data_IF_187169169058
#
_entry.id   IF_187169169058
#
_cell.length_a   1.000
_cell.length_b   1.000
_cell.length_c   1.000
_cell.angle_alpha   90.00
_cell.angle_beta   90.00
_cell.angle_gamma   90.00
#
_symmetry.space_group_name_H-M   'P 1'
#
loop_
_entity.id
_entity.type
_entity.pdbx_description
1 polymer ?
#
# COMPACT_ATOMS: atom_id res chain seq x y z
N UNK A 1 -23.85 -3.00 57.01
CA UNK A 1 -22.74 -3.26 58.13
C UNK A 1 -22.75 -1.61 58.61
N UNK A 2 -23.18 -0.72 58.30
CA UNK A 2 -23.46 0.54 58.26
C UNK A 2 -24.43 1.14 59.97
N UNK A 3 -25.40 0.31 59.85
CA UNK A 3 -26.81 0.52 60.80
C UNK A 3 -25.99 -0.14 62.64
N UNK A 4 -24.84 -1.11 61.75
CA UNK A 4 -24.65 -1.53 63.56
C UNK A 4 -23.34 -0.51 63.91
N UNK A 5 -22.34 0.20 62.85
CA UNK A 5 -21.46 0.86 63.58
C UNK A 5 -22.32 2.01 64.34
N UNK A 6 -23.23 2.37 63.41
CA UNK A 6 -24.11 3.86 64.09
C UNK A 6 -24.97 3.28 65.20
N UNK A 7 -25.22 1.93 65.42
CA UNK A 7 -25.79 1.50 66.88
C UNK A 7 -24.91 1.46 67.91
N UNK A 8 -23.82 0.85 67.64
CA UNK A 8 -22.56 1.43 68.23
C UNK A 8 -22.22 2.41 68.84
N UNK A 9 -21.92 3.44 68.35
CA UNK A 9 -21.32 4.80 68.17
C UNK A 9 -22.37 5.38 69.37
N UNK A 10 -23.68 5.47 68.70
CA UNK A 10 -24.83 6.06 69.52
C UNK A 10 -25.11 5.01 70.90
N UNK A 11 -24.91 4.07 71.06
CA UNK A 11 -25.01 2.87 72.37
C UNK A 11 -23.96 3.91 73.30
N UNK A 12 -22.36 3.75 72.64
CA UNK A 12 -21.69 4.35 73.28
C UNK A 12 -21.75 5.56 74.25
N UNK A 13 -22.19 6.79 72.94
CA UNK A 13 -22.48 8.21 73.49
C UNK A 13 -23.66 8.00 74.52
N UNK A 14 -24.95 7.09 74.10
CA UNK A 14 -25.13 7.18 75.25
C UNK A 14 -25.36 6.45 76.55
N UNK A 15 -23.85 5.36 76.65
CA UNK A 15 -23.62 5.13 78.00
C UNK A 15 -22.75 6.13 78.60
N UNK A 16 -22.01 7.04 77.80
CA UNK A 16 -21.23 8.07 78.67
C UNK A 16 -22.33 9.28 78.80
N UNK A 17 -23.16 9.52 78.54
CA UNK A 17 -24.22 10.30 79.05
C UNK A 17 -24.78 9.79 80.25
N UNK A 18 -25.23 8.47 80.25
CA UNK A 18 -25.66 7.55 81.27
C UNK A 18 -23.96 7.81 82.66
N UNK A 19 -23.31 7.21 82.31
CA UNK A 19 -22.45 7.68 83.24
C UNK A 19 -21.81 8.53 83.55
N UNK A 20 -22.24 10.10 82.44
CA UNK A 20 -22.01 11.28 83.21
C UNK A 20 -22.70 11.97 84.13
N UNK A 21 -24.19 11.57 83.73
CA UNK A 21 -25.27 11.86 84.60
C UNK A 21 -25.57 11.13 85.86
N UNK A 22 -25.05 9.78 85.81
CA UNK A 22 -24.70 8.78 87.41
C UNK A 22 -23.54 9.49 88.03
N UNK A 23 -22.41 10.08 87.46
CA UNK A 23 -21.28 10.25 88.25
C UNK A 23 -21.74 11.78 88.83
N UNK A 24 -22.19 12.57 88.37
CA UNK A 24 -22.80 13.68 88.27
C UNK A 24 -23.69 13.68 89.74
N UNK A 25 -25.20 12.78 89.48
CA UNK A 25 -25.54 12.57 90.40
C UNK A 25 -24.81 11.86 91.80
N UNK A 26 -23.99 10.92 91.57
CA UNK A 26 -23.02 10.36 92.90
C UNK A 26 -22.20 11.49 93.62
N UNK A 27 -21.43 12.34 92.85
CA UNK A 27 -20.68 13.63 92.95
C UNK A 27 -21.76 14.75 94.06
N UNK A 28 -23.09 14.82 93.42
CA UNK A 28 -23.72 15.96 94.06
C UNK A 28 -24.41 15.07 95.48
N UNK A 29 -24.79 14.04 95.39
CA UNK A 29 -24.84 13.20 96.95
C UNK A 29 -24.30 14.18 97.57
N UNK A 30 -22.66 13.04 97.56
CA UNK A 30 -21.54 12.95 97.84
C UNK A 30 -21.09 14.87 98.30
N UNK A 31 -21.67 15.82 97.91
CA UNK A 31 -21.53 17.15 98.36
C UNK A 31 -22.43 17.64 99.49
N UNK A 32 -24.14 16.91 99.32
CA UNK A 32 -25.00 17.21 99.75
C UNK A 32 -25.10 16.68 101.45
N UNK A 33 -24.39 15.22 101.20
CA UNK A 33 -23.98 14.53 102.72
C UNK A 33 -23.34 15.55 103.27
N UNK A 34 -22.52 16.37 102.85
CA UNK A 34 -21.38 17.11 103.82
C UNK A 34 -21.90 18.26 104.47
N UNK A 35 -23.42 18.92 103.87
CA UNK A 35 -23.65 19.96 103.87
C UNK A 35 -25.55 20.17 104.40
N UNK A 36 -25.73 19.91 105.39
CA UNK A 36 -27.27 20.33 106.28
C UNK A 36 -28.25 19.81 105.18
N UNK A 37 -28.83 19.22 105.77
CA UNK A 37 -30.31 18.57 106.33
C UNK A 37 -31.77 19.27 105.95
N UNK A 38 -32.15 19.64 105.08
CA UNK A 38 -33.59 19.76 104.80
C UNK A 38 -34.14 20.18 103.51
N UNK A 39 -33.46 19.94 102.67
CA UNK A 39 -33.82 20.06 100.79
C UNK A 39 -33.76 18.60 99.74
N UNK A 40 -32.98 17.99 100.11
CA UNK A 40 -32.47 17.06 99.88
C UNK A 40 -34.23 16.43 99.24
N UNK A 41 -35.25 16.26 98.65
CA UNK A 41 -36.56 15.82 98.13
C UNK A 41 -36.80 16.84 97.00
N UNK A 42 -36.38 18.06 97.23
CA UNK A 42 -36.33 19.29 95.73
C UNK A 42 -34.79 18.70 94.96
N UNK A 43 -34.15 18.71 95.33
CA UNK A 43 -32.71 18.24 94.41
C UNK A 43 -32.97 17.41 94.11
N UNK A 44 -33.73 16.16 94.71
CA UNK A 44 -33.49 14.83 93.73
C UNK A 44 -34.49 14.75 92.53
N UNK A 45 -34.97 15.51 92.38
CA UNK A 45 -36.84 16.07 91.10
C UNK A 45 -35.73 16.45 90.38
N UNK A 46 -35.29 17.69 90.85
CA UNK A 46 -34.67 18.53 89.78
C UNK A 46 -33.45 17.82 89.10
N UNK A 47 -32.52 17.26 89.65
CA UNK A 47 -31.48 16.39 88.90
C UNK A 47 -31.96 15.41 87.95
N UNK A 48 -32.86 14.83 88.01
CA UNK A 48 -33.60 13.73 87.48
C UNK A 48 -33.94 14.75 85.86
N UNK A 49 -34.44 15.86 87.08
CA UNK A 49 -35.27 16.19 85.16
C UNK A 49 -34.24 17.13 84.27
N UNK A 50 -33.46 17.54 85.00
CA UNK A 50 -31.50 18.12 84.29
C UNK A 50 -31.39 16.98 83.23
N UNK A 51 -31.63 15.65 83.94
CA UNK A 51 -30.73 14.32 83.27
C UNK A 51 -31.51 14.19 81.84
N UNK A 52 -32.54 14.15 82.18
CA UNK A 52 -33.82 14.34 81.00
C UNK A 52 -33.59 14.90 79.87
N UNK A 53 -33.72 16.28 80.59
CA UNK A 53 -33.29 17.26 79.41
C UNK A 53 -32.35 17.23 78.98
N UNK A 54 -31.40 16.82 79.25
CA UNK A 54 -29.57 16.86 78.82
C UNK A 54 -30.02 15.44 78.23
N UNK A 55 -30.34 14.51 78.16
CA UNK A 55 -29.97 13.02 77.30
C UNK A 55 -31.47 13.47 76.01
N UNK A 56 -32.81 14.22 76.34
CA UNK A 56 -33.42 14.67 75.04
C UNK A 56 -32.83 15.55 74.07
N UNK A 57 -31.68 16.30 74.44
CA UNK A 57 -31.14 17.06 73.69
C UNK A 57 -29.94 16.11 72.46
N UNK A 58 -29.25 15.46 74.10
CA UNK A 58 -27.84 14.87 73.30
C UNK A 58 -28.62 13.86 71.92
N UNK A 59 -29.51 12.98 72.03
CA UNK A 59 -29.85 11.67 71.39
C UNK A 59 -30.37 12.50 70.37
N UNK A 60 -31.13 13.43 70.16
CA UNK A 60 -31.12 13.97 68.48
C UNK A 60 -29.92 14.73 67.77
N UNK A 61 -29.24 14.94 68.81
CA UNK A 61 -27.82 15.46 68.28
C UNK A 61 -26.67 14.40 67.84
N UNK A 62 -26.69 13.30 68.52
CA UNK A 62 -26.07 12.52 68.12
C UNK A 62 -26.65 11.72 67.00
N UNK A 63 -27.90 11.32 67.18
CA UNK A 63 -28.27 10.54 66.08
C UNK A 63 -28.54 11.85 64.46
N UNK A 64 -28.46 13.20 64.44
CA UNK A 64 -27.97 13.98 63.55
C UNK A 64 -26.71 13.78 63.29
N UNK A 65 -26.07 13.86 63.82
CA UNK A 65 -24.51 13.62 63.74
C UNK A 65 -23.75 12.22 62.62
N UNK A 66 -24.60 11.57 63.87
CA UNK A 66 -24.29 9.95 62.73
C UNK A 66 -25.02 9.61 61.56
N UNK A 67 -26.10 10.48 61.15
CA UNK A 67 -27.08 10.07 60.22
C UNK A 67 -26.00 11.14 59.31
N UNK A 68 -25.39 12.26 59.54
CA UNK A 68 -24.12 12.64 58.22
C UNK A 68 -23.40 11.55 57.99
N UNK A 69 -22.51 11.21 58.79
CA UNK A 69 -21.33 10.30 58.43
C UNK A 69 -22.25 8.88 57.61
N UNK A 70 -23.08 8.48 58.48
CA UNK A 70 -23.98 7.37 57.64
C UNK A 70 -24.26 7.50 55.55
N UNK A 71 -24.49 8.68 55.61
CA UNK A 71 -25.27 8.80 54.23
C UNK A 71 -24.18 9.57 53.62
N UNK A 72 -22.93 10.05 53.79
CA UNK A 72 -21.57 9.82 53.17
C UNK A 72 -21.00 8.70 53.02
N UNK A 73 -20.77 7.50 53.89
CA UNK A 73 -20.58 6.18 53.29
C UNK A 73 -21.28 5.62 52.87
N UNK A 74 -22.98 6.12 52.54
CA UNK A 74 -23.73 5.39 51.34
C UNK A 74 -23.53 5.85 50.11
N UNK A 75 -22.88 7.20 50.46
CA UNK A 75 -22.59 7.82 49.03
C UNK A 75 -21.57 7.04 48.11
N UNK A 76 -20.26 6.71 49.07
CA UNK A 76 -19.12 5.97 48.82
C UNK A 76 -19.31 4.47 48.64
N UNK A 77 -20.37 3.58 49.15
CA UNK A 77 -20.79 2.63 48.72
C UNK A 77 -21.41 2.60 47.52
N UNK A 78 -22.55 3.63 47.17
CA UNK A 78 -22.91 3.55 45.44
C UNK A 78 -22.03 3.83 44.65
N UNK A 79 -20.94 4.72 44.96
CA UNK A 79 -19.91 4.96 44.06
C UNK A 79 -18.84 3.77 43.86
N UNK A 80 -18.48 3.03 44.77
CA UNK A 80 -17.62 1.86 44.34
C UNK A 80 -18.34 0.71 43.93
N UNK A 81 -20.00 0.75 43.37
CA UNK A 81 -20.89 0.07 42.99
C UNK A 81 -20.89 0.35 41.50
N UNK A 82 -20.86 2.06 41.22
CA UNK A 82 -20.79 2.32 40.05
C UNK A 82 -19.49 1.94 39.11
N UNK A 83 -18.26 2.27 40.05
CA UNK A 83 -17.24 2.11 39.41
C UNK A 83 -16.90 0.44 38.84
N UNK A 84 -17.47 -0.58 39.91
CA UNK A 84 -17.04 -2.02 39.93
C UNK A 84 -18.67 -2.22 38.07
N UNK A 85 -19.34 -1.50 37.88
CA UNK A 85 -20.27 -1.91 36.99
C UNK A 85 -19.80 -1.52 35.43
N UNK A 86 -18.51 -0.43 35.84
CA UNK A 86 -17.66 0.29 34.77
C UNK A 86 -18.16 1.80 34.77
N UNK A 87 -18.70 2.52 35.24
CA UNK A 87 -19.20 3.73 34.76
C UNK A 87 -17.72 4.77 35.61
N UNK A 88 -17.16 4.83 34.97
CA UNK A 88 -15.80 4.98 35.39
C UNK A 88 -15.99 6.91 35.65
N UNK A 89 -17.24 7.41 35.20
CA UNK A 89 -17.22 8.82 34.67
C UNK A 89 -17.60 9.40 36.66
N UNK A 90 -18.29 8.10 36.89
CA UNK A 90 -18.74 8.74 38.77
C UNK A 90 -17.76 9.41 39.50
N UNK A 91 -18.56 10.60 40.26
CA UNK A 91 -17.69 11.28 40.74
C UNK A 91 -18.41 11.37 42.30
N UNK A 92 -17.74 11.54 43.06
CA UNK A 92 -17.91 11.85 44.50
C UNK A 92 -18.02 13.22 44.88
N UNK A 93 -18.91 13.65 45.83
CA UNK A 93 -18.96 15.46 45.96
C UNK A 93 -18.30 15.38 47.42
N UNK A 94 -17.12 15.67 47.46
CA UNK A 94 -16.12 15.81 48.15
C UNK A 94 -16.40 17.14 49.36
N UNK A 95 -17.31 16.87 50.06
CA UNK A 95 -17.62 17.85 51.35
C UNK A 95 -16.70 17.92 52.64
N UNK A 96 -16.28 19.17 52.98
CA UNK A 96 -15.80 18.95 54.19
C UNK A 96 -14.20 19.03 53.97
N UNK A 97 -13.57 18.99 55.00
CA UNK A 97 -11.60 18.96 55.09
C UNK A 97 -11.67 17.55 56.24
N UNK A 98 -12.42 16.86 56.67
CA UNK A 98 -12.05 15.90 57.37
C UNK A 98 -11.50 14.30 56.83
N UNK A 99 -11.35 13.51 57.08
CA UNK A 99 -10.84 12.00 56.88
C UNK A 99 -11.60 11.69 55.66
N UNK A 100 -12.76 11.49 55.76
CA UNK A 100 -13.52 11.19 54.55
C UNK A 100 -13.77 11.98 53.18
N UNK A 101 -12.96 13.47 53.66
CA UNK A 101 -13.05 13.92 52.80
C UNK A 101 -11.59 13.81 52.05
N UNK A 102 -10.49 13.30 52.44
CA UNK A 102 -9.56 12.87 52.38
C UNK A 102 -9.35 11.11 51.78
N UNK A 103 -10.63 10.66 51.94
CA UNK A 103 -11.17 8.88 50.96
C UNK A 103 -11.71 9.77 49.97
N UNK A 104 -12.72 10.61 50.02
CA UNK A 104 -13.51 10.71 48.82
C UNK A 104 -12.56 11.19 47.57
N UNK A 105 -11.58 12.31 48.06
CA UNK A 105 -10.35 12.12 47.16
C UNK A 105 -9.74 11.46 46.18
N UNK A 106 -9.31 10.75 47.17
CA UNK A 106 -8.27 9.28 46.86
C UNK A 106 -9.11 8.37 45.72
N UNK A 107 -10.69 8.28 45.87
CA UNK A 107 -11.54 7.54 45.51
C UNK A 107 -11.99 7.68 43.91
N UNK A 108 -11.66 9.31 43.77
CA UNK A 108 -12.22 9.78 42.94
C UNK A 108 -10.57 9.92 41.94
N UNK A 109 -9.53 10.46 42.26
CA UNK A 109 -8.45 10.44 41.53
C UNK A 109 -8.15 8.66 41.06
N UNK A 110 -8.18 7.21 41.86
CA UNK A 110 -8.06 6.10 41.57
C UNK A 110 -9.69 5.61 40.08
N UNK A 111 -10.45 6.55 40.26
CA UNK A 111 -11.29 6.35 39.08
C UNK A 111 -10.88 7.03 38.06
N UNK A 112 -10.20 7.99 38.19
CA UNK A 112 -10.09 9.34 37.29
C UNK A 112 -8.31 8.34 36.24
N UNK A 113 -7.83 8.01 37.67
CA UNK A 113 -6.60 6.68 36.70
C UNK A 113 -7.02 5.97 35.98
N UNK A 114 -7.96 5.06 36.40
CA UNK A 114 -8.94 3.59 36.01
C UNK A 114 -9.55 4.32 34.52
N UNK A 115 -10.03 5.79 34.31
CA UNK A 115 -10.10 5.80 33.45
C UNK A 115 -9.51 6.20 32.21
N UNK A 116 -8.65 6.44 32.69
CA UNK A 116 -7.29 7.57 31.98
C UNK A 116 -6.86 6.14 30.88
N UNK A 117 -6.48 5.30 31.99
CA UNK A 117 -5.56 3.79 31.59
C UNK A 117 -6.68 3.26 30.32
N UNK A 118 -7.82 2.92 30.72
CA UNK A 118 -9.06 2.18 29.94
C UNK A 118 -9.17 2.72 28.60
N UNK A 119 -8.62 4.36 28.50
CA UNK A 119 -9.09 4.94 27.31
C UNK A 119 -7.55 5.24 26.80
N UNK A 120 -6.38 4.92 27.07
CA UNK A 120 -5.18 4.93 26.56
C UNK A 120 -4.88 3.25 25.74
N UNK A 121 -5.86 2.29 27.04
CA UNK A 121 -5.60 0.90 26.24
C UNK A 121 -6.60 0.69 24.78
N UNK A 122 -7.62 1.13 24.67
CA UNK A 122 -8.29 1.51 23.86
C UNK A 122 -8.22 1.95 22.84
N UNK A 123 -7.36 3.35 22.80
CA UNK A 123 -6.63 4.10 21.95
C UNK A 123 -5.58 3.51 21.39
N UNK A 124 -4.75 3.12 22.07
CA UNK A 124 -3.33 1.76 21.66
C UNK A 124 -4.07 0.93 20.66
N UNK A 125 -4.99 0.29 21.62
CA UNK A 125 -5.80 -0.84 20.20
C UNK A 125 -6.22 -0.45 18.65
N UNK A 126 -7.30 0.78 19.14
CA UNK A 126 -7.46 1.62 17.93
C UNK A 126 -6.39 1.82 17.18
N UNK A 127 -5.20 2.31 17.59
CA UNK A 127 -4.33 2.83 16.63
C UNK A 127 -3.68 1.34 16.18
N UNK A 128 -3.10 0.40 16.43
CA UNK A 128 -2.98 -0.61 16.32
C UNK A 128 -3.85 -1.88 15.19
N UNK A 129 -5.00 -1.60 15.30
CA UNK A 129 -5.91 -2.48 14.42
C UNK A 129 -6.25 -1.39 12.72
N UNK A 130 -5.86 -0.19 13.31
CA UNK A 130 -5.88 0.93 11.74
C UNK A 130 -4.40 0.46 11.31
N UNK A 131 -3.14 0.64 11.91
CA UNK A 131 -1.89 0.25 11.30
C UNK A 131 -2.29 -0.78 10.74
N UNK A 132 -2.23 -2.07 11.19
CA UNK A 132 -2.98 -3.16 10.69
C UNK A 132 -3.87 -3.13 9.56
N UNK A 133 -4.97 -2.21 9.29
CA UNK A 133 -5.74 -2.48 7.90
C UNK A 133 -5.35 -1.18 7.13
N UNK A 134 -4.03 -0.35 7.52
CA UNK A 134 -3.59 0.41 6.23
C UNK A 134 -2.40 -0.16 5.67
N UNK A 135 -1.78 -1.35 6.32
CA UNK A 135 -1.25 -2.37 5.59
C UNK A 135 -1.20 -2.77 4.35
N UNK A 136 -0.11 -2.83 3.10
CA UNK A 136 -0.66 -3.64 2.13
C UNK A 136 -0.99 -5.29 2.16
N UNK A 137 -0.23 -5.71 2.92
CA UNK A 137 -0.32 -7.13 3.25
C UNK A 137 -1.37 -7.67 3.80
N UNK A 138 -2.03 -9.12 3.60
CA UNK A 138 -2.72 -9.50 4.16
C UNK A 138 -2.34 -10.37 5.18
N UNK A 139 -3.34 -10.10 6.25
CA UNK A 139 -2.48 -10.79 7.44
C UNK A 139 -3.89 -11.55 8.16
N UNK A 140 -3.72 -12.41 8.67
CA UNK A 140 -4.32 -13.58 9.36
C UNK A 140 -3.94 -14.10 10.76
N UNK A 141 -5.08 -13.84 12.21
CA UNK A 141 -4.39 -15.02 13.26
C UNK A 141 -5.36 -16.01 13.19
N UNK A 142 -4.83 -16.31 13.81
CA UNK A 142 -5.35 -18.04 14.28
C UNK A 142 -5.07 -18.90 15.11
N UNK A 143 -6.23 -18.80 16.23
CA UNK A 143 -6.36 -19.77 17.59
C UNK A 143 -5.45 -20.95 17.32
N UNK A 144 -5.06 -21.54 18.34
CA UNK A 144 -4.46 -23.07 18.89
C UNK A 144 -5.30 -24.26 17.83
N UNK A 145 -6.02 -23.82 18.09
CA UNK A 145 -7.66 -24.74 17.31
C UNK A 145 -7.55 -24.95 15.64
N UNK A 146 -6.85 -23.82 15.62
CA UNK A 146 -6.65 -23.70 13.80
C UNK A 146 -8.05 -22.70 13.47
N UNK A 147 -9.01 -22.16 14.32
CA UNK A 147 -10.03 -21.44 14.15
C UNK A 147 -9.10 -19.53 13.26
N UNK A 148 -10.56 -18.48 12.69
CA UNK A 148 -9.51 -17.74 12.73
C UNK A 148 -10.10 -16.33 13.68
N UNK A 149 -8.92 -16.35 14.30
CA UNK A 149 -9.24 -14.95 15.29
C UNK A 149 -9.18 -13.70 14.91
N UNK A 150 -8.61 -13.42 14.28
CA UNK A 150 -8.80 -12.31 13.24
C UNK A 150 -8.27 -11.81 11.88
N UNK A 151 -8.91 -11.06 11.11
CA UNK A 151 -8.10 -10.52 9.70
C UNK A 151 -8.08 -9.23 9.51
N UNK A 152 -7.45 -8.68 9.00
CA UNK A 152 -7.21 -7.37 8.36
C UNK A 152 -8.26 -7.32 6.97
N UNK A 153 -8.63 -6.24 6.64
CA UNK A 153 -9.34 -5.96 5.31
C UNK A 153 -9.09 -6.81 3.77
N UNK A 154 -7.48 -6.67 4.01
CA UNK A 154 -7.05 -7.16 2.52
C UNK A 154 -6.82 -8.07 2.53
N UNK A 155 -6.84 -9.18 3.16
CA UNK A 155 -7.12 -10.32 3.65
C UNK A 155 -8.20 -11.13 3.59
N UNK A 156 -9.37 -10.09 3.90
CA UNK A 156 -10.60 -10.20 3.29
C UNK A 156 -11.28 -10.23 1.70
N UNK A 157 -10.54 -8.64 1.19
CA UNK A 157 -11.33 -9.17 0.14
C UNK A 157 -10.33 -9.84 -0.51
N UNK A 158 -8.89 -10.40 -0.48
CA UNK A 158 -8.26 -11.27 -1.26
C UNK A 158 -8.85 -12.77 -1.24
N UNK A 159 -9.77 -12.91 0.04
CA UNK A 159 -9.76 -14.89 0.26
C UNK A 159 -10.98 -14.73 -0.45
N UNK A 160 -11.78 -13.73 -0.91
CA UNK A 160 -13.20 -13.09 -1.76
C UNK A 160 -14.36 -13.89 -0.84
N UNK A 161 -13.79 -14.05 0.41
CA UNK A 161 -15.25 -14.54 1.02
C UNK A 161 -15.14 -13.82 2.39
N UNK A 162 -16.41 -13.69 3.40
CA UNK A 162 -15.97 -13.20 4.33
C UNK A 162 -15.44 -14.38 5.57
N UNK A 163 -13.97 -13.80 5.68
CA UNK A 163 -13.79 -14.64 7.06
C UNK A 163 -14.55 -14.17 8.12
N UNK A 164 -14.98 -15.32 8.73
CA UNK A 164 -15.15 -14.72 10.02
C UNK A 164 -14.92 -15.23 11.53
N UNK A 165 -14.32 -14.46 12.10
CA UNK A 165 -13.83 -15.05 13.90
C UNK A 165 -14.62 -16.40 14.26
N UNK A 166 -13.86 -17.17 14.64
CA UNK A 166 -14.54 -17.97 14.99
C UNK A 166 -14.37 -19.91 14.39
N UNK A 167 -14.60 -19.02 13.56
CA UNK A 167 -14.52 -21.02 11.67
C UNK A 167 -13.10 -21.03 10.98
N UNK A 168 -12.87 -22.05 11.17
CA UNK A 168 -11.81 -23.02 10.71
C UNK A 168 -11.35 -22.26 9.26
N UNK A 169 -9.54 -21.92 9.68
CA UNK A 169 -9.29 -21.16 8.36
C UNK A 169 -9.46 -21.49 7.14
N UNK A 170 -9.55 -23.30 7.16
CA UNK A 170 -9.54 -23.82 5.63
C UNK A 170 -11.07 -23.80 4.73
N UNK A 171 -11.94 -23.39 5.69
CA UNK A 171 -13.53 -22.90 5.10
C UNK A 171 -13.29 -21.59 3.85
N UNK A 172 -12.22 -20.73 4.80
CA UNK A 172 -12.80 -19.50 3.89
C UNK A 172 -11.33 -19.09 3.02
N UNK A 173 -9.70 -20.10 3.50
CA UNK A 173 -8.67 -20.22 2.31
C UNK A 173 -8.60 -21.72 2.07
N UNK A 174 -8.81 -22.23 0.59
CA UNK A 174 -8.23 -23.69 0.59
C UNK A 174 -7.00 -23.54 -0.31
N UNK A 175 -5.68 -22.90 0.18
CA UNK A 175 -4.47 -22.77 -0.41
C UNK A 175 -3.84 -23.89 0.43
N UNK A 176 -2.74 -24.94 -0.20
CA UNK A 176 -2.42 -26.29 0.81
C UNK A 176 -1.32 -25.33 1.18
N UNK A 177 -0.20 -24.61 0.76
CA UNK A 177 0.54 -24.02 1.14
C UNK A 177 0.71 -22.99 2.76
N UNK A 178 -0.50 -22.19 2.40
CA UNK A 178 -1.18 -21.51 3.50
C UNK A 178 -1.16 -21.97 4.75
N UNK A 179 -1.93 -23.47 3.92
CA UNK A 179 -2.45 -24.56 5.59
C UNK A 179 -1.87 -24.92 5.97
N UNK A 180 0.07 -25.00 5.67
CA UNK A 180 0.74 -25.85 5.87
C UNK A 180 1.55 -24.57 6.83
N UNK A 181 2.28 -24.18 6.39
CA UNK A 181 2.42 -22.93 6.84
C UNK A 181 2.18 -22.82 8.17
N UNK A 182 0.84 -22.39 8.20
CA UNK A 182 -0.11 -22.16 9.45
C UNK A 182 0.38 -23.18 10.56
N UNK A 183 -0.30 -24.89 9.95
CA UNK A 183 0.03 -26.02 10.83
C UNK A 183 1.26 -25.87 11.41
N UNK A 184 2.43 -25.71 10.45
CA UNK A 184 3.78 -26.06 10.77
C UNK A 184 4.42 -24.68 12.25
N UNK A 185 3.50 -23.96 12.09
CA UNK A 185 4.11 -22.64 12.86
C UNK A 185 3.17 -22.98 14.05
N UNK A 186 1.81 -23.32 14.21
CA UNK A 186 1.30 -23.96 15.28
C UNK A 186 2.12 -25.43 16.26
N UNK A 187 2.44 -26.12 15.44
CA UNK A 187 2.85 -27.63 15.66
C UNK A 187 4.51 -27.28 16.35
N UNK A 188 5.25 -26.37 15.62
CA UNK A 188 6.60 -26.74 15.58
C UNK A 188 7.03 -25.50 16.59
N UNK A 189 5.56 -24.31 16.87
CA UNK A 189 6.55 -23.16 17.54
C UNK A 189 7.08 -21.89 16.62
N UNK A 190 8.23 -22.70 15.65
CA UNK A 190 8.49 -21.58 14.26
C UNK A 190 7.59 -20.70 13.77
N UNK A 191 8.70 -20.17 12.95
CA UNK A 191 8.60 -19.21 11.65
C UNK A 191 8.43 -20.47 10.65
N UNK A 192 7.31 -20.19 9.96
CA UNK A 192 7.26 -20.94 8.47
C UNK A 192 7.25 -19.95 7.08
N UNK A 193 7.92 -20.23 6.03
CA UNK A 193 7.99 -19.54 5.11
C UNK A 193 7.03 -20.45 3.78
N UNK A 194 5.88 -19.95 2.89
CA UNK A 194 5.72 -20.68 2.33
C UNK A 194 5.28 -19.81 0.59
N UNK A 195 5.19 -20.40 -0.50
CA UNK A 195 4.60 -19.20 -1.39
C UNK A 195 3.24 -20.10 -2.06
N UNK A 196 2.41 -19.13 -1.92
CA UNK A 196 1.23 -19.38 -2.75
C UNK A 196 0.27 -19.01 -3.98
N UNK A 197 -0.02 -19.51 -4.98
CA UNK A 197 -0.57 -19.39 -6.18
C UNK A 197 -1.41 -19.84 -6.61
N UNK A 198 -2.55 -20.46 -5.41
CA UNK A 198 -4.42 -20.72 -5.56
C UNK A 198 -4.61 -19.72 -5.03
N UNK A 199 -4.17 -19.17 -4.59
CA UNK A 199 -5.14 -17.54 -3.06
C UNK A 199 -5.99 -17.29 -4.11
N UNK A 200 -5.51 -16.38 -5.04
CA UNK A 200 -6.07 -15.70 -6.14
C UNK A 200 -5.30 -15.63 -7.76
N UNK A 201 -6.61 -15.71 -9.22
CA UNK A 201 -6.01 -15.98 -10.33
C UNK A 201 -4.92 -15.76 -10.50
N UNK A 202 -3.44 -15.82 -10.98
CA UNK A 202 -2.79 -15.24 -11.92
C UNK A 202 -1.83 -14.47 -10.24
N UNK A 203 -1.97 -14.83 -9.18
CA UNK A 203 -1.25 -14.15 -8.42
C UNK A 203 -0.64 -15.02 -7.48
N UNK A 204 0.36 -14.22 -6.95
CA UNK A 204 1.63 -15.09 -6.36
C UNK A 204 1.97 -14.32 -4.96
N UNK A 205 1.89 -15.21 -3.98
CA UNK A 205 1.86 -14.81 -2.32
C UNK A 205 3.06 -15.11 -1.63
N UNK A 206 3.68 -14.54 -1.30
CA UNK A 206 4.85 -14.92 -0.29
C UNK A 206 3.90 -14.87 1.18
N UNK A 207 4.42 -16.01 2.09
CA UNK A 207 3.92 -16.50 2.99
C UNK A 207 4.99 -16.50 4.10
N UNK A 208 4.47 -16.03 5.25
CA UNK A 208 5.12 -15.74 6.47
C UNK A 208 4.21 -16.54 7.81
N UNK A 209 4.37 -17.49 8.27
CA UNK A 209 3.40 -17.91 9.50
C UNK A 209 4.54 -18.01 10.74
N UNK A 210 3.92 -17.26 11.56
CA UNK A 210 4.42 -16.85 12.85
C UNK A 210 3.77 -17.53 14.27
N UNK A 211 4.34 -18.16 15.15
CA UNK A 211 3.74 -18.80 16.72
C UNK A 211 3.46 -17.58 17.33
N UNK A 212 2.11 -17.30 18.06
CA UNK A 212 2.04 -15.93 18.79
C UNK A 212 2.18 -16.93 20.37
N UNK A 213 2.86 -15.64 21.42
CA UNK A 213 3.12 -15.91 22.35
C UNK A 213 1.57 -16.11 23.47
N UNK A 214 0.54 -15.83 22.72
CA UNK A 214 -0.58 -16.10 23.59
C UNK A 214 -1.30 -17.48 23.09
N UNK A 215 -0.83 -18.12 22.53
CA UNK A 215 -0.97 -19.41 21.59
C UNK A 215 -1.53 -18.79 20.49
N UNK A 216 -1.74 -20.05 19.13
CA UNK A 216 -1.72 -19.75 18.34
C UNK A 216 -0.91 -19.48 17.04
N UNK A 217 -1.14 -18.45 15.59
CA UNK A 217 -0.36 -17.96 14.80
C UNK A 217 -0.72 -17.16 14.13
N UNK A 218 0.19 -15.92 13.26
CA UNK A 218 -0.30 -15.22 12.73
C UNK A 218 0.03 -15.28 11.51
N UNK A 219 -0.42 -15.25 10.40
CA UNK A 219 0.14 -15.41 9.02
C UNK A 219 -0.14 -14.05 8.16
N UNK A 220 1.14 -13.69 7.44
CA UNK A 220 0.83 -12.66 6.50
C UNK A 220 1.44 -13.12 5.31
N UNK A 221 0.67 -12.29 4.33
CA UNK A 221 0.49 -13.11 2.86
C UNK A 221 1.17 -11.59 1.99
N UNK A 222 1.94 -11.48 1.72
CA UNK A 222 3.18 -9.87 0.89
C UNK A 222 2.73 -11.05 -0.66
N UNK A 223 1.98 -9.70 -1.55
CA UNK A 223 1.71 -9.76 -2.76
C UNK A 223 3.10 -9.90 -3.85
N UNK A 224 4.06 -10.75 -4.40
CA UNK A 224 4.95 -10.59 -5.17
C UNK A 224 4.96 -10.82 -6.77
N UNK A 225 3.83 -10.65 -6.96
CA UNK A 225 3.26 -11.01 -8.31
C UNK A 225 4.30 -10.19 -9.18
N UNK A 226 4.16 -8.58 -8.92
CA UNK A 226 4.67 -8.32 -10.00
C UNK A 226 6.01 -8.24 -10.08
N UNK A 227 6.58 -8.34 -9.14
CA UNK A 227 8.12 -8.79 -8.41
C UNK A 227 8.92 -9.98 -8.79
N UNK A 228 7.75 -11.01 -9.02
CA UNK A 228 8.19 -12.02 -9.93
C UNK A 228 7.67 -12.69 -11.30
N UNK A 229 6.63 -11.31 -11.78
CA UNK A 229 6.71 -10.89 -13.27
C UNK A 229 8.21 -10.21 -13.82
N UNK A 230 8.86 -9.40 -13.17
CA UNK A 230 9.91 -8.87 -13.32
C UNK A 230 10.95 -9.79 -13.41
N UNK A 231 11.10 -10.58 -12.43
CA UNK A 231 12.14 -11.67 -12.52
C UNK A 231 12.40 -12.49 -13.62
N UNK A 232 11.27 -12.85 -13.48
CA UNK A 232 11.10 -14.24 -14.78
C UNK A 232 11.18 -13.43 -16.07
N UNK A 233 10.82 -12.28 -16.30
CA UNK A 233 11.01 -11.01 -17.81
C UNK A 233 12.67 -11.11 -17.80
N UNK A 234 13.21 -10.70 -16.43
CA UNK A 234 14.85 -10.81 -16.76
C UNK A 234 15.55 -11.83 -17.06
N UNK A 235 15.05 -13.11 -16.27
CA UNK A 235 15.82 -14.26 -16.32
C UNK A 235 15.52 -15.00 -18.37
N UNK A 236 13.90 -14.76 -18.69
CA UNK A 236 14.17 -15.08 -20.16
C UNK A 236 14.64 -14.11 -20.75
N UNK A 237 14.65 -13.16 -20.70
CA UNK A 237 15.92 -12.05 -21.31
C UNK A 237 17.11 -12.44 -21.54
N UNK A 238 18.28 -12.35 -20.46
CA UNK A 238 19.09 -12.94 -20.31
C UNK A 238 19.59 -14.37 -21.22
N UNK A 239 18.27 -15.20 -21.06
CA UNK A 239 18.42 -16.62 -21.38
C UNK A 239 18.52 -16.47 -23.48
N UNK A 240 17.37 -15.52 -23.44
CA UNK A 240 16.94 -15.21 -25.16
C UNK A 240 18.29 -14.24 -25.88
N UNK A 241 18.77 -13.56 -24.82
CA UNK A 241 20.18 -12.67 -25.13
C UNK A 241 21.35 -13.84 -25.32
N UNK A 242 21.67 -14.42 -24.61
CA UNK A 242 22.94 -16.15 -24.83
C UNK A 242 22.45 -16.95 -26.00
N UNK A 243 21.06 -17.13 -25.80
CA UNK A 243 20.60 -17.83 -27.34
C UNK A 243 21.11 -17.21 -28.91
N UNK A 244 20.26 -16.20 -28.61
CA UNK A 244 20.80 -14.97 -30.32
C UNK A 244 21.83 -14.99 -30.11
N UNK A 245 23.23 -14.70 -29.04
CA UNK A 245 24.30 -14.62 -29.57
C UNK A 245 25.10 -15.91 -29.69
N UNK A 246 25.10 -16.63 -29.40
CA UNK A 246 25.44 -18.14 -29.48
C UNK A 246 25.22 -18.61 -30.84
N UNK A 247 24.16 -18.81 -31.38
CA UNK A 247 23.93 -19.37 -32.85
C UNK A 247 24.94 -18.46 -33.74
N UNK A 248 24.75 -17.24 -34.06
CA UNK A 248 25.80 -16.58 -34.98
C UNK A 248 27.12 -16.94 -34.46
N UNK A 249 27.60 -16.87 -33.57
CA UNK A 249 28.54 -17.12 -33.16
C UNK A 249 29.35 -18.66 -33.57
N UNK A 250 28.69 -19.32 -33.12
CA UNK A 250 29.16 -20.87 -33.68
C UNK A 250 29.02 -21.15 -34.75
N UNK A 251 28.62 -20.40 -35.74
CA UNK A 251 27.84 -20.51 -36.87
C UNK A 251 29.27 -19.63 -37.61
N UNK A 252 29.97 -18.61 -37.12
CA UNK A 252 30.96 -18.11 -37.97
C UNK A 252 32.32 -18.90 -37.47
N UNK A 253 32.38 -19.42 -36.04
CA UNK A 253 33.34 -20.52 -35.74
C UNK A 253 33.68 -21.78 -36.92
N UNK A 254 32.62 -22.58 -37.04
CA UNK A 254 32.21 -23.49 -37.76
C UNK A 254 32.70 -22.98 -39.22
N UNK A 255 32.31 -22.14 -39.88
CA UNK A 255 32.97 -21.98 -41.63
C UNK A 255 34.38 -21.01 -41.15
N UNK A 256 34.58 -20.55 -40.38
CA UNK A 256 36.54 -20.25 -40.17
C UNK A 256 36.87 -21.54 -40.01
N UNK A 257 36.51 -22.35 -39.51
CA UNK A 257 37.69 -23.98 -38.85
C UNK A 257 37.20 -24.34 -39.96
N UNK A 258 36.23 -24.23 -41.13
CA UNK A 258 36.29 -25.28 -42.16
C UNK A 258 36.87 -24.61 -43.81
N UNK A 259 37.19 -22.91 -43.11
CA UNK A 259 38.01 -22.29 -44.31
C UNK A 259 39.39 -22.74 -43.56
N UNK A 260 40.33 -22.91 -42.44
CA UNK A 260 41.17 -22.92 -42.22
C UNK A 260 42.32 -24.13 -41.97
N UNK A 261 40.82 -25.47 -42.15
CA UNK A 261 41.01 -27.02 -42.14
C UNK A 261 41.51 -27.21 -44.09
N UNK A 262 40.23 -26.65 -44.78
CA UNK A 262 40.18 -26.80 -46.02
C UNK A 262 41.01 -26.59 -47.22
N UNK A 263 42.42 -26.15 -47.36
CA UNK A 263 43.31 -26.27 -48.20
C UNK A 263 42.82 -25.73 -49.36
N UNK A 264 42.23 -26.42 -49.90
CA UNK A 264 41.40 -27.09 -51.38
C UNK A 264 39.96 -26.29 -51.63
N UNK A 265 39.51 -25.40 -51.02
CA UNK A 265 38.25 -24.46 -51.26
C UNK A 265 38.47 -23.64 -52.40
N UNK A 266 37.70 -24.17 -53.13
CA UNK A 266 37.58 -22.36 -54.50
C UNK A 266 37.36 -21.49 -54.22
N UNK A 267 37.64 -20.65 -54.98
CA UNK A 267 37.58 -19.08 -54.83
C UNK A 267 36.38 -19.23 -54.42
N UNK A 268 35.07 -19.78 -55.12
CA UNK A 268 33.79 -19.00 -55.05
C UNK A 268 32.77 -19.66 -53.81
N UNK A 269 33.62 -21.09 -53.27
CA UNK A 269 32.97 -21.73 -51.91
C UNK A 269 33.82 -20.81 -51.11
N UNK A 270 35.19 -20.37 -51.15
CA UNK A 270 35.56 -18.82 -50.14
C UNK A 270 34.39 -18.01 -49.71
N UNK A 271 34.09 -17.39 -51.07
CA UNK A 271 33.33 -16.32 -51.10
C UNK A 271 32.16 -16.47 -50.44
N UNK A 272 31.54 -17.95 -50.06
CA UNK A 272 29.86 -17.91 -50.30
C UNK A 272 30.26 -18.23 -48.92
N UNK A 273 31.76 -18.36 -48.13
CA UNK A 273 31.95 -18.68 -46.67
C UNK A 273 32.20 -17.70 -46.05
N UNK A 274 32.46 -16.66 -46.64
CA UNK A 274 32.70 -15.39 -46.28
C UNK A 274 31.63 -14.34 -45.72
N UNK A 275 31.00 -14.70 -46.89
CA UNK A 275 29.55 -14.50 -47.17
C UNK A 275 28.68 -14.21 -46.11
N UNK A 276 28.65 -15.54 -45.93
CA UNK A 276 27.75 -16.49 -43.91
C UNK A 276 28.40 -15.73 -43.10
N UNK A 277 29.63 -15.65 -42.93
CA UNK A 277 30.18 -15.04 -41.76
C UNK A 277 30.19 -13.57 -41.63
N UNK A 278 30.20 -12.64 -42.91
CA UNK A 278 29.60 -11.43 -42.68
C UNK A 278 28.71 -11.46 -42.46
N UNK A 279 27.40 -12.43 -43.22
CA UNK A 279 25.75 -11.69 -42.70
C UNK A 279 25.76 -12.25 -41.04
N UNK A 280 26.31 -13.13 -40.86
CA UNK A 280 26.38 -13.54 -39.30
C UNK A 280 26.88 -12.35 -38.03
N UNK A 281 28.28 -11.82 -38.45
CA UNK A 281 28.44 -10.58 -38.05
C UNK A 281 27.86 -9.40 -38.01
N UNK A 282 27.40 -9.11 -39.41
CA UNK A 282 26.55 -7.68 -39.03
C UNK A 282 25.40 -8.42 -38.36
N UNK A 283 24.66 -9.13 -38.15
CA UNK A 283 23.37 -9.99 -37.57
C UNK A 283 24.18 -9.24 -36.04
N UNK A 284 24.88 -10.13 -35.74
CA UNK A 284 25.60 -9.56 -34.24
C UNK A 284 25.62 -7.95 -33.87
N UNK A 285 26.27 -7.55 -34.45
CA UNK A 285 26.43 -5.84 -34.81
C UNK A 285 24.82 -5.54 -34.25
N UNK A 286 23.85 -5.13 -35.38
CA UNK A 286 22.54 -5.25 -34.79
C UNK A 286 22.23 -5.46 -33.70
N UNK A 287 22.21 -6.75 -32.89
CA UNK A 287 21.72 -7.19 -32.25
C UNK A 287 22.31 -6.45 -31.08
N UNK A 288 23.45 -6.11 -31.02
CA UNK A 288 24.46 -5.02 -30.05
C UNK A 288 23.83 -4.29 -29.82
N UNK A 289 23.75 -3.45 -30.62
CA UNK A 289 23.32 -1.92 -30.84
C UNK A 289 21.65 -1.40 -30.64
N UNK A 290 20.73 -3.07 -30.73
CA UNK A 290 19.32 -3.04 -30.25
C UNK A 290 19.41 -3.20 -29.10
N UNK A 291 20.00 -4.18 -28.51
CA UNK A 291 19.97 -4.59 -26.62
C UNK A 291 20.73 -2.86 -26.39
N UNK A 292 21.98 -2.35 -27.00
CA UNK A 292 21.97 -1.35 -26.16
C UNK A 292 21.01 0.22 -26.11
N UNK A 293 20.11 0.24 -27.36
CA UNK A 293 19.44 1.23 -27.49
C UNK A 293 18.35 0.59 -26.32
N UNK A 294 17.78 -0.77 -26.12
CA UNK A 294 16.76 -1.09 -25.48
C UNK A 294 17.53 -0.73 -23.94
N UNK A 295 18.49 -1.15 -23.23
CA UNK A 295 19.09 -0.69 -22.55
C UNK A 295 19.46 0.83 -22.31
N UNK A 296 19.66 1.79 -22.85
CA UNK A 296 19.21 2.81 -23.21
C UNK A 296 17.97 3.74 -22.32
N UNK A 297 16.59 3.01 -22.83
CA UNK A 297 15.48 3.62 -23.05
C UNK A 297 14.67 3.20 -21.65
N UNK A 298 15.21 1.91 -21.40
CA UNK A 298 15.11 1.06 -20.03
C UNK A 298 15.60 1.82 -18.79
N UNK A 299 16.80 2.55 -19.06
CA UNK A 299 17.11 3.45 -17.98
C UNK A 299 16.50 4.11 -16.84
N UNK A 300 16.13 4.16 -15.57
CA UNK A 300 15.87 5.22 -15.17
C UNK A 300 16.19 6.58 -15.42
N UNK A 301 17.64 7.27 -15.68
CA UNK A 301 18.10 8.17 -16.10
C UNK A 301 18.40 8.30 -17.56
N UNK A 302 17.01 7.41 -18.22
CA UNK A 302 17.06 8.08 -19.58
C UNK A 302 16.12 9.72 -19.44
N UNK A 303 16.71 10.50 -19.87
CA UNK A 303 16.00 11.35 -20.14
C UNK A 303 15.96 11.76 -22.18
N UNK A 304 14.41 11.53 -22.28
CA UNK A 304 14.14 12.10 -23.54
C UNK A 304 14.12 14.16 -24.18
N UNK A 305 14.95 13.93 -25.12
CA UNK A 305 14.93 15.81 -25.64
C UNK A 305 14.03 15.89 -25.87
N UNK A 306 12.60 16.10 -25.36
CA UNK A 306 11.43 16.47 -26.10
C UNK A 306 11.46 17.67 -26.14
N UNK A 307 10.98 18.10 -27.37
CA UNK A 307 10.73 19.37 -27.58
C UNK A 307 9.32 19.52 -28.67
N UNK A 308 8.35 20.80 -28.63
CA UNK A 308 7.35 20.72 -29.64
C UNK A 308 7.85 20.62 -31.02
N UNK A 309 7.00 19.61 -31.45
CA UNK A 309 7.57 19.45 -33.25
C UNK A 309 6.35 19.34 -33.40
N UNK A 310 6.22 19.21 -35.21
CA UNK A 310 5.38 19.49 -35.72
C UNK A 310 4.98 17.71 -36.20
N UNK A 311 3.87 17.66 -36.18
CA UNK A 311 3.43 15.88 -36.45
C UNK A 311 3.63 15.85 -38.30
N UNK A 312 3.00 16.74 -38.95
CA UNK A 312 3.64 16.55 -40.05
C UNK A 312 5.06 16.37 -40.60
N UNK A 313 5.71 17.03 -40.37
CA UNK A 313 7.48 17.47 -40.28
C UNK A 313 8.17 15.80 -39.69
N UNK A 314 7.73 15.41 -38.53
CA UNK A 314 7.72 13.97 -38.09
C UNK A 314 7.83 12.72 -39.07
N UNK A 315 6.35 12.96 -39.64
CA UNK A 315 5.69 11.83 -40.93
C UNK A 315 7.20 12.27 -42.25
N UNK A 316 7.31 13.51 -42.75
CA UNK A 316 7.85 13.60 -43.71
C UNK A 316 9.39 13.74 -43.53
N UNK A 317 9.89 13.52 -42.60
CA UNK A 317 11.41 13.53 -41.95
C UNK A 317 11.57 11.88 -41.85
N UNK A 318 10.71 11.30 -41.57
CA UNK A 318 10.68 9.71 -41.49
C UNK A 318 10.90 9.25 -42.96
N UNK A 319 9.99 9.97 -43.93
CA UNK A 319 9.89 9.44 -45.60
C UNK A 319 10.99 9.62 -46.21
N UNK A 320 11.45 11.20 -45.64
CA UNK A 320 12.87 11.35 -46.30
C UNK A 320 14.23 10.51 -46.00
N UNK A 321 14.06 10.26 -44.26
CA UNK A 321 15.18 9.45 -44.02
C UNK A 321 15.37 8.54 -44.48
N UNK A 322 14.60 7.26 -44.62
CA UNK A 322 13.76 5.95 -44.95
C UNK A 322 14.01 5.66 -46.08
N UNK A 323 13.99 6.60 -47.60
CA UNK A 323 13.07 6.72 -48.23
C UNK A 323 14.49 5.53 -49.32
N UNK A 324 15.80 5.54 -49.01
CA UNK A 324 16.91 4.84 -49.17
C UNK A 324 16.83 3.34 -49.05
N UNK A 325 16.33 2.99 -47.78
CA UNK A 325 16.04 1.56 -47.60
C UNK A 325 14.75 0.95 -48.25
N UNK A 326 13.77 2.27 -48.87
CA UNK A 326 12.79 1.04 -49.60
C UNK A 326 13.20 1.42 -51.09
N UNK A 327 14.16 2.08 -51.54
CA UNK A 327 14.76 1.94 -52.78
C UNK A 327 14.71 0.47 -53.72
N UNK A 328 15.74 -0.35 -52.12
CA UNK A 328 16.40 -1.52 -52.70
C UNK A 328 15.63 -2.73 -52.49
N UNK A 329 14.38 -2.57 -52.12
CA UNK A 329 13.07 -3.28 -51.86
C UNK A 329 12.35 -3.61 -52.86
N UNK A 330 11.61 -2.38 -53.88
CA UNK A 330 10.71 -2.54 -55.07
C UNK A 330 9.43 -2.58 -54.16
N UNK A 331 9.75 -1.63 -53.08
CA UNK A 331 8.47 -1.21 -52.33
C UNK A 331 7.97 0.31 -52.39
N UNK A 332 6.98 0.94 -52.50
CA UNK A 332 6.68 2.27 -52.40
C UNK A 332 6.16 2.50 -51.16
N UNK A 333 7.00 3.48 -50.83
CA UNK A 333 6.66 4.43 -49.28
C UNK A 333 5.71 5.99 -49.49
N UNK A 334 4.52 5.84 -48.95
CA UNK A 334 3.36 6.90 -49.49
C UNK A 334 3.37 7.41 -47.69
N UNK A 335 2.94 9.19 -48.08
CA UNK A 335 2.69 9.53 -47.24
C UNK A 335 0.79 9.77 -46.98
N UNK A 336 0.44 9.15 -46.20
CA UNK A 336 -1.13 9.52 -46.38
C UNK A 336 -1.28 11.43 -45.50
N UNK A 337 -0.82 11.76 -45.31
CA UNK A 337 -0.73 13.17 -44.85
C UNK A 337 -0.36 12.97 -43.15
N UNK A 338 -0.75 14.18 -42.60
CA UNK A 338 -0.17 14.48 -41.23
C UNK A 338 -0.88 16.23 -40.99
N UNK A 339 -1.54 16.27 -39.71
CA UNK A 339 -2.22 17.59 -39.09
C UNK A 339 -0.70 17.95 -38.87
N UNK A 340 -1.11 19.33 -39.23
CA UNK A 340 -0.27 20.53 -38.44
C UNK A 340 -0.54 20.79 -37.56
N UNK A 341 -0.36 20.04 -36.33
CA UNK A 341 -0.49 20.09 -34.69
C UNK A 341 0.74 19.98 -34.46
N UNK A 342 1.31 20.71 -33.10
CA UNK A 342 2.06 20.57 -32.41
C UNK A 342 2.45 18.82 -31.54
N UNK A 343 3.35 18.44 -31.55
CA UNK A 343 3.37 17.33 -29.96
C UNK A 343 4.83 17.34 -29.21
N UNK A 344 4.84 17.20 -28.52
CA UNK A 344 5.85 16.13 -27.69
C UNK A 344 6.76 15.11 -27.78
N UNK A 345 8.07 15.54 -28.58
CA UNK A 345 8.83 14.35 -29.24
C UNK A 345 10.09 15.05 -28.90
N UNK A 346 11.04 13.42 -29.36
CA UNK A 346 12.44 13.70 -29.51
C UNK A 346 12.72 13.56 -30.64
N UNK A 347 13.14 14.10 -31.74
CA UNK A 347 13.11 13.47 -33.32
C UNK A 347 13.87 12.76 -33.49
N UNK A 348 15.17 12.36 -32.61
CA UNK A 348 15.72 11.00 -33.11
C UNK A 348 15.00 10.13 -32.35
N UNK A 349 14.78 9.83 -31.21
CA UNK A 349 13.46 8.74 -30.63
C UNK A 349 12.64 8.60 -31.53
N UNK A 350 12.07 9.41 -31.92
CA UNK A 350 11.09 9.46 -33.11
C UNK A 350 11.21 8.63 -35.06
N UNK A 351 12.75 8.81 -34.96
CA UNK A 351 13.57 8.27 -36.56
C UNK A 351 13.65 6.75 -36.02
N UNK A 352 13.63 6.40 -34.34
CA UNK A 352 14.01 5.14 -34.50
C UNK A 352 12.76 4.32 -34.39
N UNK A 353 11.68 5.12 -34.09
CA UNK A 353 10.40 4.56 -33.91
C UNK A 353 9.90 4.11 -35.54
N UNK A 354 10.09 5.06 -36.31
CA UNK A 354 9.92 5.15 -37.85
C UNK A 354 10.54 3.93 -38.34
N UNK A 355 11.52 4.05 -38.00
CA UNK A 355 12.73 3.39 -38.58
C UNK A 355 12.30 1.99 -38.25
N UNK A 356 12.31 1.30 -37.20
CA UNK A 356 12.00 -0.13 -36.77
C UNK A 356 10.30 0.06 -37.48
N UNK A 357 9.50 0.39 -37.47
CA UNK A 357 7.80 0.02 -38.00
C UNK A 357 8.73 -0.28 -39.67
N UNK A 358 8.93 1.31 -40.24
CA UNK A 358 8.90 1.12 -41.77
C UNK A 358 10.08 -0.23 -42.16
N UNK A 359 11.00 -1.04 -41.35
CA UNK A 359 12.20 -2.00 -41.43
C UNK A 359 11.10 -3.06 -41.04
N UNK A 360 10.16 -3.52 -40.20
CA UNK A 360 9.09 -4.09 -40.64
C UNK A 360 8.32 -4.51 -41.42
N UNK A 361 7.72 -3.42 -42.22
CA UNK A 361 6.74 -3.20 -43.36
C UNK A 361 7.97 -3.93 -44.26
N UNK A 362 8.84 -3.63 -44.31
CA UNK A 362 9.84 -3.81 -45.51
C UNK A 362 10.02 -5.66 -45.59
N UNK A 363 10.34 -5.91 -44.52
CA UNK A 363 11.06 -7.59 -43.77
C UNK A 363 9.70 -8.36 -44.14
N UNK A 364 8.15 -8.02 -43.78
CA UNK A 364 7.27 -8.53 -43.68
C UNK A 364 6.08 -8.64 -44.62
N UNK A 365 5.99 -7.09 -45.07
CA UNK A 365 5.28 -6.15 -46.34
C UNK A 365 5.13 -6.79 -47.29
N UNK A 366 6.97 -7.57 -48.22
CA UNK A 366 7.03 -7.45 -49.73
C UNK A 366 6.09 -7.70 -50.75
N UNK A 367 5.02 -8.45 -50.18
CA UNK A 367 4.11 -9.01 -50.99
C UNK A 367 3.17 -7.86 -51.41
N UNK A 368 2.86 -6.47 -50.33
CA UNK A 368 1.80 -5.30 -51.21
C UNK A 368 2.43 -4.46 -51.71
N UNK A 369 4.09 -4.19 -51.96
CA UNK A 369 4.67 -3.45 -52.77
C UNK A 369 4.21 -2.12 -51.88
N UNK A 370 3.65 -1.94 -50.88
CA UNK A 370 3.26 -0.79 -50.57
C UNK A 370 3.93 -0.63 -49.23
N UNK A 371 4.56 0.42 -48.44
CA UNK A 371 4.01 1.05 -47.10
C UNK A 371 3.54 2.19 -47.02
N UNK A 372 2.79 2.69 -45.84
CA UNK A 372 1.59 4.07 -46.00
C UNK A 372 2.37 4.57 -44.62
N UNK A 373 2.27 5.70 -44.86
CA UNK A 373 2.91 6.14 -43.30
C UNK A 373 1.95 7.48 -43.63
N UNK A 374 1.19 7.42 -41.90
CA UNK A 374 0.56 9.12 -42.00
C UNK A 374 0.41 9.39 -40.29
N UNK A 375 -0.44 10.55 -40.03
CA UNK A 375 -1.09 10.54 -38.52
C UNK A 375 -2.29 11.40 -39.08
N UNK A 376 -3.26 11.41 -37.77
CA UNK A 376 -4.26 11.86 -37.66
C UNK A 376 -4.40 12.69 -35.81
N UNK A 377 -5.36 13.42 -36.09
CA UNK A 377 -5.60 14.45 -34.63
C UNK A 377 -6.63 13.81 -34.07
N UNK A 378 -6.35 12.91 -32.71
CA UNK A 378 -7.51 13.04 -32.00
C UNK A 378 -7.79 14.01 -30.85
N UNK A 379 -8.48 14.15 -30.29
CA UNK A 379 -8.83 15.43 -28.78
C UNK A 379 -7.70 15.81 -28.37
N UNK A 380 -6.84 14.94 -27.55
CA UNK A 380 -5.34 15.53 -26.63
C UNK A 380 -3.99 14.82 -27.20
N UNK A 381 -4.36 14.06 -28.16
CA UNK A 381 -3.11 13.26 -28.80
C UNK A 381 -2.92 13.61 -30.42
N UNK A 382 -1.91 13.01 -31.29
CA UNK A 382 -1.79 12.53 -32.52
C UNK A 382 -1.52 11.11 -32.53
N UNK A 383 -2.29 10.76 -33.25
CA UNK A 383 -2.08 9.18 -33.63
C UNK A 383 -1.21 9.11 -34.78
N UNK A 384 -0.68 8.59 -34.83
CA UNK A 384 0.64 8.01 -35.78
C UNK A 384 0.16 6.23 -36.40
N UNK A 385 0.48 6.44 -37.65
CA UNK A 385 0.54 5.12 -38.42
C UNK A 385 1.29 4.60 -39.11
N UNK A 386 2.15 3.10 -39.27
CA UNK A 386 3.03 2.58 -40.48
C UNK A 386 1.86 1.44 -40.92
N UNK A 387 1.15 1.60 -41.72
CA UNK A 387 0.45 0.16 -42.58
C UNK A 387 1.11 -0.34 -43.24
N UNK A 388 1.76 -1.72 -43.46
CA UNK A 388 2.00 -2.32 -44.82
C UNK A 388 0.96 -3.02 -45.20
N UNK A 389 1.10 -3.92 -46.57
CA UNK A 389 0.19 -5.03 -47.21
C UNK A 389 0.48 -6.21 -47.58
N UNK A 390 1.22 -7.00 -46.50
CA UNK A 390 1.68 -8.17 -46.30
C UNK A 390 0.91 -8.83 -46.07
N UNK A 391 0.98 -10.36 -45.63
CA UNK A 391 0.51 -11.00 -45.01
C UNK A 391 -0.64 -11.21 -44.03
N UNK A 392 -0.03 -10.40 -43.35
CA UNK A 392 -0.83 -10.04 -42.25
C UNK A 392 -0.08 -11.05 -40.47
N UNK A 393 -1.16 -11.19 -39.57
CA UNK A 393 -0.95 -12.03 -38.66
C UNK A 393 -2.15 -12.21 -38.36
N UNK A 394 -2.40 -13.59 -36.86
CA UNK A 394 -3.66 -14.03 -36.54
C UNK A 394 -3.34 -13.16 -34.91
N UNK A 395 -4.82 -13.29 -34.85
CA UNK A 395 -5.28 -12.11 -33.57
C UNK A 395 -4.07 -12.60 -32.40
N UNK A 396 -3.75 -13.94 -32.33
CA UNK A 396 -2.83 -14.16 -30.98
C UNK A 396 -1.82 -14.19 -30.64
N UNK A 397 -1.44 -13.46 -31.47
CA UNK A 397 0.10 -13.12 -31.94
C UNK A 397 -0.01 -11.07 -31.99
N UNK A 398 -0.74 -10.33 -32.00
CA UNK A 398 -1.14 -9.08 -32.17
C UNK A 398 -0.38 -8.37 -30.16
N UNK A 399 -1.08 -8.81 -29.32
CA UNK A 399 -0.26 -8.11 -27.76
C UNK A 399 0.90 -8.73 -27.52
N UNK A 400 1.30 -10.04 -28.34
CA UNK A 400 2.31 -10.61 -27.71
C UNK A 400 4.50 -9.90 -28.95
N UNK A 401 3.63 -9.53 -30.07
CA UNK A 401 4.35 -9.04 -31.08
C UNK A 401 5.53 -7.99 -30.35
N UNK A 402 4.86 -7.01 -29.53
CA UNK A 402 5.89 -5.94 -28.50
C UNK A 402 6.70 -6.58 -27.76
N UNK A 403 6.32 -8.12 -26.88
CA UNK A 403 7.31 -8.52 -26.48
C UNK A 403 8.72 -8.80 -26.73
N UNK A 404 9.78 -9.11 -26.08
CA UNK A 404 11.27 -8.93 -26.43
C UNK A 404 11.59 -10.58 -26.83
N UNK A 405 12.11 -10.18 -28.13
CA UNK A 405 12.55 -11.58 -28.85
C UNK A 405 11.23 -12.28 -29.15
N UNK A 406 10.20 -11.74 -29.05
CA UNK A 406 9.25 -12.60 -29.83
C UNK A 406 9.12 -12.41 -31.20
N UNK A 407 8.67 -13.59 -31.86
CA UNK A 407 8.53 -13.81 -33.44
C UNK A 407 7.59 -15.12 -33.82
N UNK A 408 6.78 -14.59 -34.63
CA UNK A 408 5.48 -15.42 -35.28
C UNK A 408 6.37 -16.50 -35.51
N UNK A 409 7.29 -16.49 -36.61
CA UNK A 409 7.97 -17.45 -37.08
C UNK A 409 9.70 -17.57 -37.09
N UNK A 410 9.95 -18.27 -35.99
CA UNK A 410 11.38 -18.15 -35.89
C UNK A 410 12.52 -18.38 -37.26
N UNK A 411 12.14 -19.49 -37.70
CA UNK A 411 12.98 -19.68 -39.22
C UNK A 411 12.71 -18.82 -39.76
N UNK A 412 11.93 -18.31 -40.53
CA UNK A 412 11.71 -17.66 -41.62
C UNK A 412 12.55 -16.22 -41.07
N UNK A 413 12.70 -15.77 -39.67
CA UNK A 413 13.03 -14.45 -39.46
C UNK A 413 14.12 -14.89 -38.80
N UNK A 414 14.95 -15.32 -38.59
CA UNK A 414 16.51 -15.62 -38.85
C UNK A 414 17.06 -15.38 -39.98
N UNK A 415 16.13 -15.99 -41.11
CA UNK A 415 16.94 -15.72 -42.58
C UNK A 415 16.83 -14.02 -42.83
N UNK A 416 15.74 -13.54 -42.70
CA UNK A 416 14.96 -12.15 -43.09
C UNK A 416 16.17 -10.74 -41.46
N UNK A 417 17.23 -11.51 -40.31
CA UNK A 417 18.11 -10.62 -39.92
C UNK A 417 17.61 -10.30 -38.12
N UNK A 418 15.99 -10.40 -38.47
CA UNK A 418 15.11 -9.21 -37.53
C UNK A 418 15.89 -10.33 -35.82
N UNK A 419 15.69 -9.05 -35.21
CA UNK A 419 16.48 -9.21 -33.84
C UNK A 419 15.13 -9.79 -33.01
N UNK A 420 13.92 -9.53 -32.97
CA UNK A 420 12.54 -9.08 -32.05
C UNK A 420 12.68 -8.29 -31.37
N UNK A 421 13.74 -7.38 -31.38
CA UNK A 421 13.85 -6.73 -30.15
C UNK A 421 13.24 -4.97 -30.71
N UNK A 422 13.29 -4.67 -31.92
CA UNK A 422 12.79 -3.60 -32.58
C UNK A 422 11.27 -2.90 -32.58
N UNK A 423 10.41 -3.42 -32.39
CA UNK A 423 8.73 -3.87 -31.80
C UNK A 423 8.90 -3.45 -29.94
N UNK A 424 9.79 -3.75 -29.20
CA UNK A 424 9.72 -3.53 -28.14
C UNK A 424 10.67 -2.48 -27.83
N UNK A 425 11.61 -1.66 -28.28
CA UNK A 425 12.43 -0.42 -28.62
C UNK A 425 11.13 0.20 -28.70
N UNK A 426 10.40 0.15 -29.57
CA UNK A 426 9.23 0.87 -30.05
C UNK A 426 8.50 1.70 -28.97
N UNK A 427 7.91 0.50 -28.43
CA UNK A 427 7.12 0.41 -27.34
C UNK A 427 7.20 1.25 -26.13
N UNK A 428 8.90 0.45 -25.62
CA UNK A 428 9.18 2.13 -24.41
C UNK A 428 9.78 3.28 -25.04
N UNK A 429 9.91 3.24 -26.29
CA UNK A 429 10.46 5.14 -26.62
C UNK A 429 8.99 5.52 -26.53
N UNK A 430 7.89 4.91 -27.03
CA UNK A 430 6.40 5.58 -27.33
C UNK A 430 6.23 6.04 -25.91
N UNK A 431 5.65 4.47 -24.87
CA UNK A 431 5.80 4.84 -23.74
C UNK A 431 6.30 6.24 -22.86
N UNK A 432 7.58 5.98 -23.07
CA UNK A 432 8.09 6.89 -22.51
C UNK A 432 8.16 8.55 -22.93
N UNK A 433 7.77 8.60 -23.99
CA UNK A 433 6.99 9.94 -24.39
C UNK A 433 5.35 9.91 -23.92
N UNK A 434 5.28 8.95 -22.71
CA UNK A 434 3.50 9.27 -22.50
C UNK A 434 2.73 8.91 -23.73
N UNK A 435 2.52 7.86 -24.31
CA UNK A 435 1.71 7.74 -25.55
C UNK A 435 1.43 6.41 -25.62
N UNK A 436 1.10 5.62 -26.36
CA UNK A 436 0.72 4.10 -26.62
C UNK A 436 0.33 3.91 -28.03
N UNK A 437 1.28 2.76 -27.96
CA UNK A 437 0.85 1.45 -28.93
C UNK A 437 0.50 0.39 -29.22
N UNK A 438 -0.39 0.20 -30.36
CA UNK A 438 -0.82 -1.40 -30.51
C UNK A 438 -1.17 -1.36 -32.32
N UNK A 439 -1.03 -2.65 -32.69
CA UNK A 439 -1.11 -2.98 -33.92
C UNK A 439 -2.61 -3.82 -34.16
N UNK A 440 -2.78 -2.98 -35.97
CA UNK A 440 -4.24 -4.18 -36.02
C UNK A 440 -4.05 -4.74 -37.24
N UNK A 441 -4.31 -5.88 -37.54
CA UNK A 441 -3.96 -6.83 -38.68
C UNK A 441 -5.02 -7.82 -38.59
N UNK A 442 -4.96 -8.62 -39.92
CA UNK A 442 -5.73 -9.55 -40.34
C UNK A 442 -5.08 -10.42 -41.69
N UNK A 443 -5.44 -11.56 -41.34
CA UNK A 443 -4.36 -12.54 -42.49
C UNK A 443 -4.99 -12.36 -43.60
N UNK A 444 -4.00 -11.69 -44.71
CA UNK A 444 -4.55 -11.41 -45.92
C UNK A 444 -4.17 -10.25 -46.48
N UNK A 445 -4.25 -9.13 -45.08
CA UNK A 445 -4.76 -7.77 -45.20
C UNK A 445 -3.49 -6.73 -44.60
N UNK A 446 -2.57 -7.52 -44.41
CA UNK A 446 -1.22 -6.76 -43.83
C UNK A 446 -1.82 -5.82 -42.31
N UNK A 447 -0.60 -5.47 -42.30
CA UNK A 447 -0.72 -5.16 -40.33
C UNK A 447 -0.57 -3.37 -40.57
N UNK A 448 -1.08 -2.82 -39.50
CA UNK A 448 -1.01 -1.45 -39.21
C UNK A 448 -0.39 -1.48 -37.96
N UNK A 449 0.55 -0.89 -37.82
CA UNK A 449 1.04 0.13 -36.32
C UNK A 449 0.61 1.28 -35.76
N UNK A 450 0.27 1.64 -34.74
CA UNK A 450 -0.18 2.71 -34.66
C UNK A 450 0.24 3.31 -33.16
N UNK A 451 0.55 4.41 -32.97
CA UNK A 451 1.19 5.20 -31.78
C UNK A 451 0.57 6.49 -31.70
N UNK A 452 0.55 6.60 -30.07
CA UNK A 452 0.19 8.31 -30.23
C UNK A 452 1.52 8.74 -29.26
N UNK A 453 1.53 10.25 -29.45
CA UNK A 453 2.17 11.46 -28.83
C UNK A 453 1.24 12.54 -28.44
N UNK A 454 1.55 12.78 -27.20
CA UNK A 454 0.51 14.18 -26.44
C UNK A 454 0.86 15.36 -27.23
N UNK A 455 -0.44 16.18 -27.37
CA UNK A 455 0.14 17.22 -27.96
C UNK A 455 1.00 18.40 -26.85
N UNK A 456 1.66 19.00 -27.82
CA UNK A 456 2.40 20.29 -26.98
C UNK A 456 1.58 20.94 -26.10
N UNK A 457 1.63 21.97 -24.97
CA UNK A 457 0.38 22.48 -24.53
C UNK A 457 1.14 23.56 -25.67
N UNK A 458 0.14 24.04 -25.35
CA UNK A 458 -0.55 25.33 -26.22
C UNK A 458 0.38 26.12 -25.51
N UNK A 459 1.21 27.24 -26.29
CA UNK A 459 2.49 28.27 -25.45
C UNK A 459 1.08 29.43 -25.77
N UNK A 460 1.07 29.54 -24.47
CA UNK A 460 0.05 30.94 -24.55
C UNK A 460 0.31 31.75 -25.20
N UNK A 461 -0.16 32.64 -26.09
CA UNK A 461 0.57 33.37 -26.91
C UNK A 461 0.53 34.63 -25.54
N UNK A 462 1.81 34.77 -25.63
CA UNK A 462 1.84 36.39 -24.78
C UNK A 462 1.56 37.97 -25.22
N UNK A 463 0.47 37.85 -24.26
CA UNK A 463 -0.18 39.11 -24.12
C UNK A 463 1.43 40.18 -23.75
N UNK A 464 0.83 41.43 -24.48
CA UNK A 464 1.60 43.03 -24.56
C UNK A 464 3.06 42.94 -24.35
N UNK A 465 3.66 43.02 -25.71
CA UNK A 465 4.60 43.61 -25.73
C UNK A 465 4.25 45.26 -24.97
N UNK A 466 4.82 45.27 -23.98
CA UNK A 466 4.71 47.22 -23.34
C UNK A 466 5.77 47.74 -23.71
N UNK A 467 5.17 48.85 -24.72
CA UNK A 467 6.34 49.84 -24.95
C UNK A 467 7.19 50.28 -24.37
N UNK A 468 8.70 50.21 -23.90
CA UNK A 468 9.47 51.16 -23.02
C UNK A 468 8.87 52.05 -22.87
N UNK A 469 8.49 53.14 -22.25
CA UNK A 469 8.04 54.86 -21.92
C UNK A 469 9.69 54.90 -21.94
N UNK A 470 10.16 55.75 -23.06
CA UNK A 470 11.18 56.74 -22.92
C UNK A 470 10.62 58.41 -22.20
N UNK A 471 11.13 58.17 -20.46
CA UNK A 471 10.82 59.59 -20.51
C UNK A 471 11.22 59.69 -18.53
N UNK A 472 12.33 59.53 -18.23
CA UNK A 472 12.84 60.57 -17.63
C UNK A 472 14.56 61.16 -17.24
N UNK A 473 14.98 61.53 -18.33
CA UNK A 473 15.92 62.69 -18.14
C UNK A 473 15.79 63.96 -18.58
N UNK A 474 15.43 64.50 -17.23
CA UNK A 474 15.76 65.90 -16.71
C UNK A 474 15.31 65.66 -15.24
N UNK A 475 16.56 65.92 -14.48
CA UNK A 475 16.20 67.13 -13.25
C UNK A 475 16.97 66.65 -12.31
N UNK A 476 18.30 66.69 -12.24
CA UNK A 476 18.84 67.73 -10.79
C UNK A 476 20.52 68.13 -11.14
N UNK A 477 20.74 69.28 -11.60
CA UNK A 477 21.94 70.11 -11.10
C UNK A 477 22.18 69.41 -9.98
#
# INVERSE_FOLDING_TARGET
MTRKVFIKLMGLFVLLLVFQTVAMELILRRFVEHTAIGTLHLLDRESLWSGLIALAVALPLAAWAASGVTRRLQRVVAFARRIAQGDLSARLDVSGGDELAAMENALNQTAERLGQNFAEIESRRHELATMLDSMQEAVVAITPEGLVRWSNTVMQRMAGTQIRPGRPLIHSVRDPELLACVRGALQDGEVRFGRASSLAPGRIFEISAAPLPSGGAIAVLHDVTRVEAAEKSRRDFIANVSHELRTPLTSIQGYVETLVEDSKATPETTREFLGIIHKNASRMNRLTEDLLALASVESPDYKLATQPFKACALVQDAIESLGGLVVDSEIELQSAGAPDAMVLADPDAMNQVFGNLIENGVKYGKAGKRIVVGAELLENEVEFFVQDFGPGMASEHIERIFERFYRIDKARSRESGGTGLGLAIVKHIVEAHGGRIWAESELGAGAAFHFTLPLAPRAQAGGDATEPAAAAARASS
#
